data_IF_786362634041
#
_entry.id   IF_786362634041
#
_cell.length_a   1.000
_cell.length_b   1.000
_cell.length_c   1.000
_cell.angle_alpha   90.00
_cell.angle_beta   90.00
_cell.angle_gamma   90.00
#
_symmetry.space_group_name_H-M   'P 1'
#
loop_
_entity.id
_entity.type
_entity.pdbx_description
1 polymer ?
#
# COMPACT_ATOMS: atom_id res chain seq x y z
N UNK A 1 -17.40 15.07 -14.54
CA UNK A 1 -17.74 14.81 -13.73
C UNK A 1 -18.02 13.63 -12.94
N UNK A 2 -17.16 12.67 -13.73
CA UNK A 2 -17.85 11.03 -13.41
C UNK A 2 -16.65 10.31 -13.27
N UNK A 3 -16.02 9.94 -12.18
CA UNK A 3 -14.95 8.62 -12.34
C UNK A 3 -14.58 8.43 -10.48
N UNK A 4 -15.33 9.16 -9.71
CA UNK A 4 -15.19 8.19 -8.34
C UNK A 4 -15.51 6.96 -7.77
N UNK A 5 -16.59 6.61 -8.28
CA UNK A 5 -17.37 5.94 -7.92
C UNK A 5 -17.18 4.21 -8.48
N UNK A 6 -16.40 4.01 -9.74
CA UNK A 6 -16.21 3.23 -10.33
C UNK A 6 -15.18 2.30 -10.02
N UNK A 7 -14.19 2.74 -8.99
CA UNK A 7 -12.55 2.65 -8.49
C UNK A 7 -13.28 1.93 -7.54
N UNK A 8 -13.82 2.56 -6.23
CA UNK A 8 -14.36 1.25 -5.29
C UNK A 8 -15.35 0.34 -5.19
N UNK A 9 -15.76 -0.10 -6.33
CA UNK A 9 -16.98 -1.01 -7.01
C UNK A 9 -15.59 -2.08 -7.42
N UNK A 10 -14.60 -1.66 -7.90
CA UNK A 10 -13.21 -2.64 -8.28
C UNK A 10 -12.53 -3.11 -7.08
N UNK A 11 -12.90 -2.56 -6.26
CA UNK A 11 -11.90 -2.77 -4.78
C UNK A 11 -12.33 -3.75 -4.34
N UNK A 12 -14.30 -3.38 -4.38
CA UNK A 12 -15.26 -4.66 -3.44
C UNK A 12 -14.57 -5.93 -3.72
N UNK A 13 -13.78 -6.52 -5.12
CA UNK A 13 -14.07 -7.67 -5.59
C UNK A 13 -12.32 -8.26 -5.02
N UNK A 14 -11.34 -7.10 -4.67
CA UNK A 14 -10.27 -7.64 -4.57
C UNK A 14 -10.32 -8.37 -3.34
N UNK A 15 -9.34 -9.49 -3.16
CA UNK A 15 -9.11 -10.36 -2.26
C UNK A 15 -8.63 -9.31 -0.90
N UNK A 16 -9.10 -9.91 0.43
CA UNK A 16 -8.42 -9.05 1.55
C UNK A 16 -8.68 -10.25 2.93
N UNK A 17 -7.19 -9.51 3.59
CA UNK A 17 -6.71 -10.80 4.34
C UNK A 17 -6.47 -9.47 5.50
N UNK A 18 -6.79 -9.77 6.70
CA UNK A 18 -7.07 -9.19 8.14
C UNK A 18 -5.82 -9.84 9.26
N UNK A 19 -5.66 -9.27 9.73
CA UNK A 19 -4.24 -9.17 10.77
C UNK A 19 -5.33 -9.70 12.07
N UNK A 20 -5.58 -10.80 12.38
CA UNK A 20 -5.84 -11.97 13.46
C UNK A 20 -5.88 -11.17 14.20
N UNK A 21 -5.03 -10.43 14.94
CA UNK A 21 -5.02 -9.61 16.16
C UNK A 21 -5.60 -7.94 16.53
N UNK A 22 -4.98 -7.39 15.35
CA UNK A 22 -5.16 -5.85 15.08
C UNK A 22 -6.78 -5.43 14.02
N UNK A 23 -7.48 -7.10 13.04
CA UNK A 23 -8.12 -6.32 12.13
C UNK A 23 -6.95 -5.43 10.94
N UNK A 24 -6.07 -5.53 11.15
CA UNK A 24 -5.74 -4.09 10.16
C UNK A 24 -5.52 -5.12 9.31
N UNK A 25 -5.67 -4.77 7.45
CA UNK A 25 -5.69 -5.24 6.43
C UNK A 25 -4.84 -5.45 5.51
N UNK A 26 -3.45 -4.54 6.49
CA UNK A 26 -2.11 -4.37 5.98
C UNK A 26 -1.36 -5.35 5.93
N UNK A 27 -1.78 -6.93 5.96
CA UNK A 27 -0.81 -8.19 6.21
C UNK A 27 0.12 -8.33 5.38
N UNK A 28 1.37 -8.40 5.24
CA UNK A 28 2.51 -8.81 4.72
C UNK A 28 2.68 -9.94 4.70
N UNK A 29 3.59 -10.56 3.94
CA UNK A 29 4.43 -11.80 3.83
C UNK A 29 5.79 -11.11 3.89
N UNK A 30 6.22 -11.44 5.30
CA UNK A 30 7.82 -11.19 5.39
C UNK A 30 8.56 -11.84 5.08
N UNK A 31 8.26 -13.50 4.81
CA UNK A 31 8.96 -14.43 4.80
C UNK A 31 8.42 -15.49 3.72
N UNK A 32 9.65 -16.61 2.58
CA UNK A 32 8.40 -17.28 2.20
C UNK A 32 9.42 -17.68 1.20
N UNK A 33 9.60 -19.84 2.01
CA UNK A 33 9.86 -20.95 1.09
C UNK A 33 8.95 -21.79 0.46
N UNK A 34 9.78 -22.18 -0.64
CA UNK A 34 8.62 -23.51 -1.23
C UNK A 34 8.93 -24.68 -0.79
N UNK A 35 8.19 -25.50 0.09
CA UNK A 35 8.81 -26.58 1.32
C UNK A 35 9.04 -28.10 0.15
N UNK A 36 7.19 -28.18 -0.11
CA UNK A 36 7.05 -29.23 -1.03
C UNK A 36 6.14 -28.75 -2.28
N UNK A 37 6.47 -29.85 -3.46
CA UNK A 37 5.46 -29.10 -4.76
C UNK A 37 4.32 -29.71 -3.82
N UNK A 38 2.96 -28.77 -4.30
CA UNK A 38 2.83 -27.54 -4.58
C UNK A 38 2.58 -26.48 -3.29
N UNK A 39 3.67 -26.44 -2.23
CA UNK A 39 3.07 -26.09 -1.04
C UNK A 39 4.16 -25.16 -0.67
N UNK A 40 3.83 -24.62 0.29
CA UNK A 40 4.72 -22.94 0.39
C UNK A 40 4.56 -22.65 1.89
N UNK A 41 5.45 -22.31 2.51
CA UNK A 41 5.74 -21.64 4.03
C UNK A 41 6.10 -20.37 4.11
N UNK A 42 5.27 -19.76 4.50
CA UNK A 42 5.45 -18.00 4.29
C UNK A 42 5.14 -17.72 5.86
N UNK A 43 5.95 -16.81 6.42
CA UNK A 43 5.28 -15.84 7.38
C UNK A 43 4.75 -14.44 6.92
N UNK A 44 3.61 -14.28 7.77
CA UNK A 44 2.67 -13.72 7.12
C UNK A 44 3.26 -12.17 8.85
N UNK A 45 3.08 -11.09 8.29
CA UNK A 45 3.43 -10.06 9.47
C UNK A 45 2.10 -8.78 9.38
N UNK A 46 2.06 -8.52 10.51
CA UNK A 46 1.19 -7.35 10.91
C UNK A 46 2.00 -5.87 11.04
N UNK A 47 2.47 -4.84 9.59
CA UNK A 47 3.07 -3.65 10.14
C UNK A 47 2.39 -2.96 11.38
N UNK A 48 1.16 -3.05 11.67
CA UNK A 48 0.41 -2.04 12.54
C UNK A 48 0.50 -2.46 13.82
N UNK A 49 0.81 -3.68 14.21
CA UNK A 49 0.48 -4.29 15.51
C UNK A 49 1.89 -5.46 15.47
N UNK A 50 2.75 -5.48 14.65
CA UNK A 50 3.78 -6.28 14.92
C UNK A 50 3.69 -8.18 15.03
N UNK A 51 2.48 -8.24 14.58
CA UNK A 51 1.94 -9.68 14.75
C UNK A 51 2.41 -10.81 13.84
N UNK A 52 3.27 -11.48 14.12
CA UNK A 52 3.15 -12.42 13.36
C UNK A 52 3.01 -13.77 13.17
N UNK A 53 2.98 -14.60 12.16
CA UNK A 53 2.03 -16.25 11.62
C UNK A 53 2.89 -16.91 10.88
N UNK A 54 3.36 -17.63 11.07
CA UNK A 54 3.73 -19.12 9.95
C UNK A 54 2.56 -19.58 9.24
N UNK A 55 2.20 -19.54 8.01
CA UNK A 55 1.19 -20.66 7.39
C UNK A 55 2.08 -21.49 6.28
N UNK A 56 1.59 -22.59 5.88
CA UNK A 56 1.46 -23.57 4.89
C UNK A 56 0.63 -23.31 3.48
N UNK A 57 0.52 -22.50 2.23
CA UNK A 57 -0.18 -22.24 1.98
C UNK A 57 -0.05 -22.64 0.64
N UNK A 58 -1.15 -23.78 -0.26
CA UNK A 58 -1.28 -23.99 -1.57
C UNK A 58 -1.12 -23.01 -2.52
N UNK A 59 -1.07 -23.48 -4.19
CA UNK A 59 -0.57 -22.24 -4.78
C UNK A 59 -2.22 -21.54 -5.02
N UNK A 60 -3.26 -21.97 -4.61
CA UNK A 60 -4.37 -21.10 -4.85
C UNK A 60 -4.52 -19.99 -3.58
N UNK A 61 -4.30 -20.19 -2.27
CA UNK A 61 -3.84 -19.27 -1.36
C UNK A 61 -2.81 -18.53 -1.37
N UNK A 62 -1.28 -19.03 -1.95
CA UNK A 62 -0.68 -18.24 -2.06
C UNK A 62 -0.89 -17.03 -3.71
N UNK A 63 -1.58 -17.01 -4.17
CA UNK A 63 -2.05 -16.37 -5.26
C UNK A 63 -3.33 -15.57 -4.61
N UNK A 64 -3.94 -15.94 -3.73
CA UNK A 64 -4.88 -14.75 -2.74
C UNK A 64 -4.19 -14.08 -2.08
N UNK A 65 -3.61 -14.19 -1.55
CA UNK A 65 -2.31 -13.78 -0.40
C UNK A 65 -1.40 -12.73 -1.77
N UNK A 66 -0.93 -12.92 -2.51
CA UNK A 66 -0.40 -11.80 -3.36
C UNK A 66 -1.34 -10.99 -3.59
N UNK A 67 -2.42 -11.34 -4.23
CA UNK A 67 -3.57 -10.36 -4.78
C UNK A 67 -3.79 -9.34 -3.36
N UNK A 68 -4.25 -9.97 -2.44
CA UNK A 68 -4.59 -9.07 -1.37
C UNK A 68 -3.73 -8.00 -0.36
N UNK A 69 -2.33 -8.62 -0.48
CA UNK A 69 -0.75 -7.53 -0.39
C UNK A 69 -0.96 -6.41 -1.26
N UNK A 70 -1.17 -6.68 -2.59
CA UNK A 70 -0.96 -5.66 -3.67
C UNK A 70 -2.53 -4.74 -3.22
N UNK A 71 -3.64 -5.08 -3.01
CA UNK A 71 -4.57 -4.13 -2.63
C UNK A 71 -4.11 -3.37 -1.58
N UNK A 72 -3.76 -4.00 -0.50
CA UNK A 72 -3.18 -3.28 0.58
C UNK A 72 -2.06 -2.16 0.68
N UNK A 73 -1.34 -2.61 -0.53
CA UNK A 73 0.12 -1.57 -1.00
C UNK A 73 -1.09 -0.34 -2.17
N UNK A 74 -2.05 -0.30 -2.57
CA UNK A 74 -2.67 -0.06 -2.94
C UNK A 74 -3.84 1.17 -1.95
N UNK A 75 -4.59 0.56 -1.06
CA UNK A 75 -4.96 1.89 0.24
C UNK A 75 -3.60 2.61 0.69
N UNK A 76 -2.64 2.15 0.97
CA UNK A 76 -1.57 2.74 1.16
C UNK A 76 -1.09 3.91 0.81
N UNK A 77 -0.91 3.77 -0.67
CA UNK A 77 -0.63 4.50 -1.57
C UNK A 77 -1.50 5.77 -2.08
N UNK A 78 -2.76 5.15 -1.99
CA UNK A 78 -4.07 6.49 -1.90
C UNK A 78 -4.12 7.66 -0.61
N UNK A 79 -3.53 6.35 0.90
CA UNK A 79 -3.44 7.50 1.99
C UNK A 79 -2.44 8.45 2.05
N UNK A 80 -1.42 7.58 1.46
CA UNK A 80 -0.09 8.90 1.43
C UNK A 80 -0.26 10.02 0.46
N UNK A 81 -1.02 9.23 -0.59
CA UNK A 81 -1.69 10.46 -1.87
C UNK A 81 -2.39 11.42 -0.95
N UNK A 82 -3.30 11.43 -0.54
CA UNK A 82 -4.41 11.97 0.46
C UNK A 82 -3.60 13.05 1.55
N UNK A 83 -2.56 12.18 2.43
CA UNK A 83 -1.89 13.17 3.48
C UNK A 83 -0.95 14.39 2.71
N UNK A 84 -0.27 13.85 1.27
CA UNK A 84 0.30 14.50 1.04
C UNK A 84 -0.41 16.29 -0.02
N UNK A 85 -1.49 15.88 -0.03
CA UNK A 85 -2.63 16.83 -1.05
C UNK A 85 -2.95 17.84 0.53
N UNK A 86 -2.81 17.22 1.59
CA UNK A 86 -3.51 17.76 2.92
C UNK A 86 -2.25 18.75 2.79
N UNK A 87 -0.82 18.42 2.92
CA UNK A 87 0.51 19.07 3.01
C UNK A 87 0.38 20.31 2.14
N UNK A 88 0.16 19.76 1.25
CA UNK A 88 0.60 21.14 0.33
C UNK A 88 -0.88 22.18 0.10
N UNK A 89 -1.83 22.02 0.75
CA UNK A 89 -2.60 22.26 0.97
C UNK A 89 -3.07 23.87 2.15
N UNK A 90 -1.98 23.25 3.11
CA UNK A 90 -1.40 24.02 4.55
C UNK A 90 -0.40 24.71 4.11
N UNK A 91 0.69 24.38 3.06
CA UNK A 91 1.49 25.32 2.56
C UNK A 91 0.96 26.87 2.03
N UNK A 92 1.44 27.75 2.32
CA UNK A 92 1.14 28.55 2.01
C UNK A 92 1.23 29.07 0.46
N UNK A 93 0.25 29.52 0.02
CA UNK A 93 0.74 29.80 -2.00
C UNK A 93 1.74 30.52 -2.07
N UNK A 94 1.51 31.54 -1.43
CA UNK A 94 2.79 32.75 -1.69
C UNK A 94 4.56 32.02 -1.53
N UNK A 95 4.31 30.52 -0.85
CA UNK A 95 5.85 30.15 -0.69
C UNK A 95 6.01 29.05 -1.39
N UNK A 96 5.13 28.10 -2.44
CA UNK A 96 4.55 27.26 -3.34
C UNK A 96 5.41 28.44 -4.39
N UNK A 97 4.13 29.63 -4.36
CA UNK A 97 5.03 30.30 -5.56
C UNK A 97 6.12 31.18 -5.65
N UNK A 98 7.03 31.42 -4.50
CA UNK A 98 7.87 31.88 -4.65
C UNK A 98 9.14 30.45 -4.83
N UNK A 99 8.83 29.10 -4.22
CA UNK A 99 9.32 28.14 -4.50
C UNK A 99 9.72 27.58 -6.05
N UNK A 100 8.29 27.96 -7.06
CA UNK A 100 8.47 27.56 -8.43
C UNK A 100 9.42 29.05 -9.37
N UNK A 101 9.40 30.33 -8.67
CA UNK A 101 9.58 31.23 -9.21
C UNK A 101 11.48 31.33 -9.00
N UNK A 102 11.97 31.41 -8.11
CA UNK A 102 13.13 30.99 -7.95
C UNK A 102 13.77 30.44 -7.93
N UNK A 103 13.46 29.94 -9.32
CA UNK A 103 14.83 28.96 -10.04
C UNK A 103 15.82 29.49 -10.35
N UNK A 104 16.81 29.30 -10.09
CA UNK A 104 18.31 29.33 -9.96
C UNK A 104 18.79 29.48 -11.45
N UNK A 105 18.74 30.79 -11.83
CA UNK A 105 19.01 31.06 -13.36
C UNK A 105 20.16 30.67 -13.40
N UNK A 106 20.59 29.84 -14.94
CA UNK A 106 21.68 29.47 -15.10
C UNK A 106 22.86 30.76 -14.11
N UNK A 107 24.28 30.26 -13.74
CA UNK A 107 24.82 31.06 -13.56
C UNK A 107 25.92 31.38 -14.92
N UNK A 108 25.84 32.81 -14.94
CA UNK A 108 25.80 33.30 -16.31
C UNK A 108 27.94 33.04 -16.15
N UNK A 109 28.24 32.50 -17.80
CA UNK A 109 29.92 32.82 -18.27
C UNK A 109 29.57 34.48 -19.12
#
# INVERSE_FOLDING_TARGET
MTNGMDNDAFRALAPNIFCRSCASPLVQAADWEQEEEPLWGVRLWCPDCGFEQAAVLDRAQLLYLSLAVEEGFAWMLDALAQLNVANFATMDPDLVQRARTDRIGPAGR
#
